data_IF_071984136993
#
_entry.id   IF_071984136993
#
_cell.length_a   1.000
_cell.length_b   1.000
_cell.length_c   1.000
_cell.angle_alpha   90.00
_cell.angle_beta   90.00
_cell.angle_gamma   90.00
#
_symmetry.space_group_name_H-M   'P 1'
#
loop_
_entity.id
_entity.type
_entity.pdbx_description
1 polymer ?
#
# COMPACT_ATOMS: atom_id res chain seq x y z
N UNK A 1 -1.29 -9.42 1.11
CA UNK A 1 -0.72 -8.18 1.56
C UNK A 1 0.79 -9.65 1.94
N UNK A 2 0.53 -10.75 2.22
CA UNK A 2 1.63 -11.93 2.82
C UNK A 2 1.78 -12.12 0.98
N UNK A 3 0.88 -12.20 0.07
CA UNK A 3 1.22 -12.59 -1.31
C UNK A 3 1.77 -11.84 -1.92
N UNK A 4 1.81 -10.67 -1.62
CA UNK A 4 2.54 -9.17 -2.68
C UNK A 4 4.67 -9.27 -2.24
N UNK A 5 4.58 -10.24 -0.71
CA UNK A 5 6.03 -9.83 0.15
C UNK A 5 6.12 -8.94 0.81
N UNK A 6 5.01 -8.43 1.04
CA UNK A 6 5.23 -7.46 2.84
C UNK A 6 5.12 -8.31 3.57
N UNK A 7 6.36 -8.06 4.67
CA UNK A 7 6.33 -8.60 6.26
C UNK A 7 5.47 -8.17 7.57
N UNK A 8 4.47 -9.40 7.45
CA UNK A 8 3.47 -9.02 8.68
C UNK A 8 4.09 -8.02 10.05
N UNK A 9 5.64 -8.81 9.98
CA UNK A 9 6.27 -7.80 11.67
C UNK A 9 7.06 -6.64 11.74
N UNK A 10 6.66 -5.80 10.21
CA UNK A 10 7.20 -4.36 9.81
C UNK A 10 5.75 -3.49 10.26
N UNK A 11 5.89 -2.59 11.06
CA UNK A 11 4.65 -1.89 11.40
C UNK A 11 4.28 -0.83 10.03
N UNK A 12 4.36 -1.13 9.06
CA UNK A 12 4.38 -0.39 7.81
C UNK A 12 2.93 -1.86 7.25
N UNK A 13 3.20 -2.87 7.39
CA UNK A 13 2.03 -3.93 7.08
C UNK A 13 0.80 -3.53 7.23
N UNK A 14 0.98 -3.05 8.68
CA UNK A 14 -0.09 -2.47 9.75
C UNK A 14 -0.83 -1.52 9.27
N UNK A 15 0.28 -0.53 9.00
CA UNK A 15 -0.20 0.61 8.65
C UNK A 15 -1.10 0.83 7.01
N UNK A 16 -0.54 0.13 5.94
CA UNK A 16 -0.92 -0.26 4.78
C UNK A 16 -2.32 -1.08 4.77
N UNK A 17 -2.11 -1.58 5.38
CA UNK A 17 -3.58 -2.82 5.96
C UNK A 17 -4.88 -1.44 5.92
N UNK A 18 -4.59 -0.45 6.87
CA UNK A 18 -5.59 0.39 7.84
C UNK A 18 -5.92 1.36 6.06
N UNK A 19 -4.80 1.92 5.40
CA UNK A 19 -4.60 2.62 4.19
C UNK A 19 -5.44 1.66 3.56
N UNK A 20 -5.23 0.93 2.81
CA UNK A 20 -6.13 0.51 1.74
C UNK A 20 -7.08 -0.26 2.42
N UNK A 21 -8.04 0.04 3.21
CA UNK A 21 -9.17 -0.19 3.67
C UNK A 21 -10.11 1.34 3.94
N UNK A 22 -9.30 2.80 4.07
CA UNK A 22 -9.33 3.08 4.26
C UNK A 22 -10.06 3.91 2.84
N UNK A 23 -9.03 3.64 1.97
CA UNK A 23 -8.92 3.92 0.91
C UNK A 23 -10.08 3.04 -0.02
N UNK A 24 -10.47 2.01 -0.24
CA UNK A 24 -11.63 0.98 -0.39
C UNK A 24 -12.85 2.03 -0.10
N UNK A 25 -12.83 2.25 1.14
CA UNK A 25 -14.61 2.99 1.55
C UNK A 25 -14.17 3.98 0.59
N UNK A 26 -13.53 5.35 0.30
CA UNK A 26 -13.30 6.35 -0.04
C UNK A 26 -11.90 6.82 -1.01
N UNK A 27 -11.61 6.37 -2.01
CA UNK A 27 -10.75 7.00 -2.90
C UNK A 27 -10.47 8.18 -2.63
N UNK A 28 -11.18 9.19 -2.64
CA UNK A 28 -10.18 10.31 -1.92
C UNK A 28 -9.46 10.45 -1.41
N UNK A 29 -9.28 9.63 -0.57
CA UNK A 29 -8.61 9.81 0.55
C UNK A 29 -6.88 9.40 0.46
N UNK A 30 -7.04 8.85 -1.18
CA UNK A 30 -5.36 8.29 -1.53
C UNK A 30 -5.29 9.53 -2.54
N UNK A 31 -6.22 10.85 -2.49
CA UNK A 31 -5.73 11.83 -3.33
C UNK A 31 -4.85 12.95 -2.15
N UNK A 32 -5.25 12.63 -1.16
CA UNK A 32 -4.85 13.44 0.10
C UNK A 32 -4.36 13.19 0.90
N UNK A 33 -3.02 11.73 0.56
CA UNK A 33 -2.64 11.40 1.55
C UNK A 33 -1.77 12.20 2.81
N UNK A 34 -0.90 13.17 2.56
CA UNK A 34 -0.04 13.73 3.67
C UNK A 34 -1.66 14.55 4.99
N UNK A 35 -2.76 15.23 4.04
CA UNK A 35 -3.48 15.74 4.63
C UNK A 35 -4.35 14.77 5.80
N UNK A 36 -5.03 13.90 5.08
CA UNK A 36 -5.68 12.46 5.55
C UNK A 36 -5.37 11.35 5.75
N UNK A 37 -4.69 10.81 5.13
CA UNK A 37 -4.40 9.17 5.06
C UNK A 37 -3.37 9.22 6.22
N UNK A 38 -2.73 9.90 6.01
CA UNK A 38 -1.41 9.88 7.07
C UNK A 38 -1.91 10.30 8.62
N UNK A 39 -2.64 11.33 8.72
CA UNK A 39 -2.69 12.06 9.96
C UNK A 39 -4.06 10.72 10.85
N UNK A 40 -4.73 10.46 10.06
CA UNK A 40 -6.06 9.67 10.35
C UNK A 40 -4.89 8.42 10.99
N UNK A 41 -4.38 7.82 9.92
CA UNK A 41 -3.52 6.06 10.32
C UNK A 41 -2.92 6.64 11.79
N UNK A 42 -1.76 7.94 12.05
CA UNK A 42 -1.04 8.04 12.82
C UNK A 42 -1.76 8.15 14.17
N UNK A 43 -3.05 9.31 14.08
CA UNK A 43 -4.21 9.10 15.39
C UNK A 43 -4.32 7.80 15.79
N UNK A 44 -4.93 6.48 14.81
CA UNK A 44 -4.92 5.73 15.24
C UNK A 44 -4.25 4.49 16.01
N UNK A 45 -2.85 4.75 15.26
CA UNK A 45 -1.75 3.94 16.14
C UNK A 45 -0.55 5.02 17.40
N UNK A 46 -1.14 6.31 17.61
CA UNK A 46 -0.91 7.21 18.76
C UNK A 46 0.67 7.16 18.05
N UNK A 47 1.06 8.05 16.82
CA UNK A 47 2.36 7.97 15.91
C UNK A 47 2.34 9.09 15.43
N UNK A 48 3.40 9.45 14.09
CA UNK A 48 3.55 10.55 13.82
C UNK A 48 3.34 10.29 12.44
N UNK A 49 2.70 11.16 11.12
CA UNK A 49 2.56 11.21 10.15
C UNK A 49 3.79 10.81 9.29
N UNK A 50 4.54 11.52 9.73
CA UNK A 50 5.80 11.36 8.88
C UNK A 50 6.49 9.89 9.11
N UNK A 51 6.37 9.35 10.44
CA UNK A 51 6.66 7.73 11.09
C UNK A 51 5.76 6.88 10.08
N UNK A 52 4.93 7.10 9.89
CA UNK A 52 3.37 6.37 8.97
C UNK A 52 3.68 6.11 7.66
N UNK A 53 4.19 7.56 6.97
CA UNK A 53 4.27 7.72 5.69
C UNK A 53 6.15 6.86 5.82
N UNK A 54 6.44 7.13 6.50
CA UNK A 54 8.36 6.55 6.49
C UNK A 54 8.15 4.90 6.47
N UNK A 55 7.39 4.39 7.35
CA UNK A 55 6.95 2.82 7.45
C UNK A 55 6.15 2.01 6.55
N UNK A 56 5.49 3.00 5.77
CA UNK A 56 4.68 2.42 4.57
C UNK A 56 5.97 2.73 3.42
N UNK A 57 6.71 3.42 3.59
CA UNK A 57 7.51 3.29 2.43
C UNK A 57 9.07 1.95 2.64
N UNK A 58 9.02 2.06 3.78
CA UNK A 58 10.05 1.21 4.34
C UNK A 58 9.39 -0.48 3.59
N UNK A 59 8.34 -0.65 4.20
CA UNK A 59 7.43 -2.04 3.55
C UNK A 59 6.85 -2.03 2.36
N UNK A 60 6.85 -1.44 1.51
CA UNK A 60 6.91 -1.27 -0.36
C UNK A 60 8.24 -1.84 -1.12
N UNK A 61 9.45 -0.71 0.02
CA UNK A 61 10.64 -1.29 -0.85
C UNK A 61 10.49 -2.77 -0.38
N UNK A 62 10.98 -3.37 0.90
CA UNK A 62 11.15 -4.92 0.68
C UNK A 62 10.32 -5.60 0.07
N UNK A 63 8.76 -5.03 0.53
CA UNK A 63 7.85 -5.92 -0.75
C UNK A 63 8.52 -6.26 -2.10
N UNK A 64 8.82 -4.91 -2.94
CA UNK A 64 9.33 -4.54 -4.31
C UNK A 64 10.68 -5.42 -4.34
N UNK A 65 11.81 -4.76 -3.64
CA UNK A 65 12.80 -6.12 -3.87
C UNK A 65 12.83 -7.70 -3.36
N UNK A 66 11.88 -7.94 -2.75
CA UNK A 66 11.59 -9.54 -2.03
C UNK A 66 10.17 -10.36 -2.06
N UNK A 67 9.09 -9.44 -3.23
CA UNK A 67 8.08 -9.82 -3.38
C UNK A 67 8.30 -10.87 -4.26
N UNK A 68 7.18 -11.47 -4.74
CA UNK A 68 6.74 -12.59 -6.08
C UNK A 68 6.68 -11.40 -7.22
N UNK A 69 7.53 -11.35 -8.20
CA UNK A 69 7.40 -10.81 -9.38
C UNK A 69 6.17 -10.79 -10.42
N UNK A 70 5.95 -11.96 -10.39
CA UNK A 70 4.59 -12.15 -10.91
C UNK A 70 3.07 -11.84 -10.24
N UNK A 71 2.99 -11.60 -8.66
CA UNK A 71 2.58 -10.94 -8.17
C UNK A 71 1.95 -9.69 -8.46
N UNK A 72 3.59 -8.92 -8.30
CA UNK A 72 3.38 -7.40 -9.13
C UNK A 72 3.02 -7.06 -10.37
N UNK A 73 3.41 -7.82 -11.02
CA UNK A 73 2.75 -7.73 -12.36
C UNK A 73 1.58 -7.74 -12.86
N UNK A 74 0.95 -9.13 -12.01
CA UNK A 74 -0.65 -9.41 -12.14
C UNK A 74 -1.32 -8.14 -10.81
N UNK A 75 -1.02 -7.30 -10.35
CA UNK A 75 -1.64 -6.54 -9.69
C UNK A 75 -1.59 -5.04 -9.95
N UNK A 76 0.01 -4.69 -10.54
CA UNK A 76 0.51 -3.41 -10.61
C UNK A 76 0.66 -3.13 -12.73
N UNK A 77 0.50 -4.41 -13.19
CA UNK A 77 1.29 -4.54 -14.74
C UNK A 77 2.64 -4.37 -15.20
N UNK A 78 3.12 -4.14 -13.96
CA UNK A 78 4.72 -3.95 -14.13
C UNK A 78 5.13 -4.58 -13.10
N UNK A 79 6.82 -4.73 -12.90
CA UNK A 79 7.33 -5.18 -11.63
C UNK A 79 9.24 -4.50 -11.89
N UNK A 80 9.58 -5.13 -10.91
CA UNK A 80 10.40 -5.00 -10.53
C UNK A 80 11.93 -5.75 -12.21
N UNK A 81 11.39 -7.11 -12.56
CA UNK A 81 11.57 -7.64 -14.18
C UNK A 81 11.29 -6.49 -15.31
N UNK A 82 10.94 -5.65 -15.25
CA UNK A 82 10.20 -4.90 -16.36
C UNK A 82 10.90 -3.69 -16.25
N UNK A 83 12.49 -3.42 -15.41
CA UNK A 83 13.15 -2.59 -15.49
C UNK A 83 12.54 -0.86 -15.27
N UNK A 84 11.40 -0.87 -14.15
CA UNK A 84 10.95 0.26 -13.98
C UNK A 84 10.85 0.60 -12.57
N UNK A 85 10.70 1.77 -11.78
CA UNK A 85 11.22 1.96 -10.50
C UNK A 85 10.12 1.73 -9.64
N UNK A 86 9.73 1.51 -8.47
CA UNK A 86 9.29 1.09 -7.12
C UNK A 86 7.85 2.09 -7.21
N UNK A 87 6.78 1.42 -7.02
CA UNK A 87 5.48 2.36 -6.78
C UNK A 87 5.55 3.18 -5.23
N UNK A 88 5.15 4.35 -5.66
CA UNK A 88 5.06 5.71 -4.65
C UNK A 88 3.92 4.94 -3.48
N UNK A 89 3.94 5.39 -2.35
CA UNK A 89 3.01 5.30 -1.20
C UNK A 89 1.51 5.45 -2.21
N UNK A 90 1.23 6.36 -2.48
CA UNK A 90 -0.07 6.52 -3.18
C UNK A 90 -0.69 5.88 -4.23
N UNK A 91 0.26 5.32 -5.29
CA UNK A 91 0.17 4.56 -6.35
C UNK A 91 0.02 3.22 -5.48
N UNK A 92 0.45 1.95 -4.56
CA UNK A 92 0.54 1.28 -3.93
C UNK A 92 -0.99 0.70 -3.41
N UNK A 93 -1.07 1.53 -2.72
CA UNK A 93 -2.71 1.68 -1.73
C UNK A 93 -3.50 1.61 -2.96
N UNK A 94 -3.33 2.43 -3.92
CA UNK A 94 -4.67 3.18 -4.36
C UNK A 94 -4.75 2.21 -5.56
N UNK A 95 -3.85 0.67 -6.57
CA UNK A 95 -3.56 -0.02 -6.97
C UNK A 95 -4.20 -1.23 -6.36
N UNK A 96 -3.66 -1.54 -5.27
CA UNK A 96 -3.97 -2.87 -4.45
C UNK A 96 -6.22 -2.78 -4.25
N UNK A 97 -6.40 -1.48 -3.29
CA UNK A 97 -7.76 -1.25 -3.11
C UNK A 97 -8.64 -1.12 -3.90
N UNK A 98 -8.01 -0.92 -5.54
CA UNK A 98 -9.27 -0.76 -6.77
C UNK A 98 -9.04 -2.34 -7.02
N UNK A 99 -8.00 -3.23 -7.26
CA UNK A 99 -7.47 -4.56 -7.33
C UNK A 99 -9.00 -5.53 -6.25
N UNK A 100 -9.05 -5.07 -5.38
CA UNK A 100 -9.70 -5.57 -4.00
C UNK A 100 -11.44 -4.90 -4.34
N UNK A 101 -11.73 -3.99 -4.79
CA UNK A 101 -13.08 -3.65 -5.19
C UNK A 101 -13.14 -4.08 -6.23
N UNK A 102 -12.61 -4.13 -7.48
CA UNK A 102 -12.83 -5.22 -8.65
C UNK A 102 -12.77 -6.31 -8.59
N UNK A 103 -11.98 -7.24 -7.27
CA UNK A 103 -12.25 -8.87 -7.43
C UNK A 103 -13.94 -8.64 -6.30
N UNK A 104 -13.94 -7.91 -5.83
CA UNK A 104 -15.65 -7.59 -4.90
C UNK A 104 -16.47 -8.00 -5.81
N UNK A 105 -16.21 -7.13 -6.74
CA UNK A 105 -17.66 -6.67 -7.88
C UNK A 105 -17.83 -7.72 -8.78
N UNK A 106 -16.99 -8.91 -8.76
CA UNK A 106 -16.78 -9.98 -9.80
C UNK A 106 -17.48 -10.93 -9.70
N UNK A 107 -17.62 -10.78 -8.10
CA UNK A 107 -18.38 -12.10 -7.10
C UNK A 107 -19.59 -11.64 -7.03
#
# INVERSE_FOLDING_TARGET
>A
MLEIGVPAHLKGYHYLRDAIILSGKDMEVVSSVTKLLYPTIAKHFKTTDQKVERAIRNAIEVSWSRGNVETFEKIFGYSVASGRTRPTNSEYIARIADNIRLDYKAM
#
